data_IF_201835238618
#
_entry.id   IF_201835238618
#
_cell.length_a   1.000
_cell.length_b   1.000
_cell.length_c   1.000
_cell.angle_alpha   90.00
_cell.angle_beta   90.00
_cell.angle_gamma   90.00
#
_symmetry.space_group_name_H-M   'P 1'
#
loop_
_entity.id
_entity.type
_entity.pdbx_description
1 polymer ?
#
# COMPACT_ATOMS: atom_id res chain seq x y z
N UNK A 1 8.27 7.09 -6.05
CA UNK A 1 7.53 6.14 -5.22
C UNK A 1 8.21 5.37 -4.82
N UNK A 2 9.16 5.41 -3.75
CA UNK A 2 10.43 4.73 -3.36
C UNK A 2 9.71 2.99 -2.87
N UNK A 3 9.74 2.20 -3.87
CA UNK A 3 9.44 0.81 -3.50
C UNK A 3 11.02 0.14 -2.94
N UNK A 4 11.18 0.79 -1.94
CA UNK A 4 12.12 -0.40 -1.12
C UNK A 4 11.97 -1.79 -0.72
N UNK A 5 12.40 -2.58 -1.65
CA UNK A 5 11.99 -4.00 -1.43
C UNK A 5 12.79 -4.40 0.04
N UNK A 6 13.02 -3.76 0.91
CA UNK A 6 13.86 -3.94 1.69
C UNK A 6 13.13 -3.89 3.12
N UNK A 7 12.33 -4.99 3.54
CA UNK A 7 11.97 -5.14 4.90
C UNK A 7 10.91 -5.03 5.59
N UNK A 8 10.15 -5.12 5.37
CA UNK A 8 9.11 -4.84 6.57
C UNK A 8 8.80 -6.67 7.02
N UNK A 9 10.09 -6.40 8.06
CA UNK A 9 10.24 -7.78 9.00
C UNK A 9 9.31 -7.59 9.96
N UNK A 10 8.10 -9.10 9.76
CA UNK A 10 7.48 -8.93 11.12
C UNK A 10 7.61 -10.13 11.73
N UNK A 11 8.27 -10.35 12.96
CA UNK A 11 9.22 -11.34 13.51
C UNK A 11 7.58 -11.83 14.30
N UNK A 12 7.33 -13.03 13.97
CA UNK A 12 7.37 -14.66 14.30
C UNK A 12 7.10 -15.79 12.52
N UNK A 13 7.33 -14.74 11.75
CA UNK A 13 6.41 -15.07 10.11
C UNK A 13 7.45 -14.82 9.20
N UNK A 14 8.36 -14.84 8.32
CA UNK A 14 9.22 -13.98 7.31
C UNK A 14 8.29 -14.39 6.64
N UNK A 15 7.82 -12.84 6.17
CA UNK A 15 6.67 -12.74 4.95
C UNK A 15 7.26 -11.55 4.08
N UNK A 16 7.57 -11.91 3.01
CA UNK A 16 8.31 -10.78 2.25
C UNK A 16 7.03 -9.52 1.43
N UNK A 17 6.93 -8.43 2.52
CA UNK A 17 5.90 -7.70 2.60
C UNK A 17 6.53 -6.22 1.53
N UNK A 18 5.48 -5.28 0.82
CA UNK A 18 6.01 -4.72 0.50
C UNK A 18 5.70 -2.94 1.16
N UNK A 19 6.35 -2.00 1.46
CA UNK A 19 5.86 -1.32 2.20
C UNK A 19 5.58 0.27 1.11
N UNK A 20 4.11 0.95 0.97
CA UNK A 20 3.67 1.71 0.45
C UNK A 20 3.64 3.06 0.99
N UNK A 21 4.58 3.52 1.03
CA UNK A 21 4.61 4.75 1.65
C UNK A 21 4.29 6.50 0.95
N UNK A 22 3.43 6.99 1.31
CA UNK A 22 3.04 8.03 0.05
C UNK A 22 1.97 8.09 -0.84
N UNK A 23 0.64 7.08 -0.76
CA UNK A 23 -0.12 7.10 -1.57
C UNK A 23 -0.92 8.84 -0.66
N UNK A 24 -0.80 9.80 -1.73
CA UNK A 24 -1.81 11.01 -1.67
C UNK A 24 -2.70 11.19 -2.87
N UNK A 25 -3.49 11.45 -2.94
CA UNK A 25 -4.11 11.53 -4.19
C UNK A 25 -5.03 13.31 -3.78
N UNK A 26 -4.89 13.79 -5.08
CA UNK A 26 -5.38 15.48 -4.34
C UNK A 26 -6.93 15.59 -3.99
N UNK A 27 -7.21 16.45 -3.12
CA UNK A 27 -8.12 16.48 -2.14
C UNK A 27 -9.28 16.71 -3.20
N UNK A 28 -9.57 17.17 -4.60
CA UNK A 28 -10.67 17.18 -5.29
C UNK A 28 -10.95 16.14 -6.08
N UNK A 29 -10.30 14.81 -6.12
CA UNK A 29 -10.29 14.22 -6.39
C UNK A 29 -10.58 12.78 -5.75
N UNK A 30 -10.55 12.42 -4.69
CA UNK A 30 -10.48 11.86 -3.74
C UNK A 30 -12.44 10.80 -3.93
N UNK A 31 -13.16 12.18 -4.31
CA UNK A 31 -14.90 11.48 -4.98
C UNK A 31 -14.42 10.75 -6.21
N UNK A 32 -13.66 11.06 -7.06
CA UNK A 32 -13.15 10.05 -8.28
C UNK A 32 -12.66 8.36 -8.60
N UNK A 33 -12.98 8.13 -6.99
CA UNK A 33 -12.40 6.76 -7.17
C UNK A 33 -11.11 6.43 -7.58
N UNK A 34 -10.15 7.34 -7.54
CA UNK A 34 -8.97 7.09 -8.19
C UNK A 34 -7.71 6.62 -7.31
N UNK A 35 -7.93 6.18 -5.80
CA UNK A 35 -7.05 5.73 -4.67
C UNK A 35 -7.15 4.28 -5.26
N UNK A 36 -8.65 3.31 -5.62
CA UNK A 36 -8.62 2.37 -5.35
C UNK A 36 -7.99 1.41 -7.07
N UNK A 37 -8.15 2.45 -7.83
CA UNK A 37 -6.96 2.39 -9.20
C UNK A 37 -5.63 2.33 -8.89
N UNK A 38 -5.01 3.48 -8.04
CA UNK A 38 -3.62 3.34 -7.69
C UNK A 38 -3.34 2.01 -7.07
N UNK A 39 -4.17 1.66 -6.36
CA UNK A 39 -3.66 0.54 -5.21
C UNK A 39 -3.99 -0.65 -5.97
N UNK A 40 -5.06 -0.78 -6.82
CA UNK A 40 -4.88 -1.87 -7.76
C UNK A 40 -3.97 -1.76 -8.81
N UNK A 41 -3.33 -0.68 -9.61
CA UNK A 41 -2.06 -1.17 -10.18
C UNK A 41 -0.60 -1.22 -9.36
N UNK A 42 -0.46 -0.38 -8.06
CA UNK A 42 0.54 -1.41 -7.50
C UNK A 42 0.58 -2.15 -6.81
N UNK A 43 -0.57 -2.81 -6.54
CA UNK A 43 -0.75 -4.35 -6.72
C UNK A 43 -0.57 -5.35 -7.56
N UNK A 44 -0.51 -4.74 -8.78
CA UNK A 44 -0.41 -5.70 -10.15
C UNK A 44 1.25 -5.50 -10.22
N UNK A 45 2.25 -4.62 -10.03
CA UNK A 45 3.35 -4.30 -9.95
C UNK A 45 4.15 -5.37 -9.38
N UNK A 46 3.76 -5.53 -8.02
CA UNK A 46 3.77 -5.92 -6.80
C UNK A 46 3.67 -7.44 -7.03
N UNK A 47 3.13 -7.90 -7.45
CA UNK A 47 2.39 -9.50 -7.50
C UNK A 47 3.62 -9.73 -9.04
N UNK A 48 3.66 -9.40 -9.81
CA UNK A 48 4.48 -9.84 -11.03
C UNK A 48 5.83 -9.48 -10.63
N UNK A 49 6.10 -8.66 -9.19
CA UNK A 49 7.67 -9.09 -8.52
C UNK A 49 7.63 -10.48 -7.35
N UNK A 50 6.44 -11.08 -7.13
CA UNK A 50 6.23 -11.60 -7.02
C UNK A 50 6.16 -11.84 -5.40
N UNK A 51 5.50 -10.62 -5.08
CA UNK A 51 5.11 -10.41 -3.61
C UNK A 51 3.30 -10.21 -3.49
N UNK A 52 2.97 -10.88 -2.34
CA UNK A 52 1.34 -10.85 -2.33
C UNK A 52 0.89 -9.91 -1.21
N UNK A 53 1.45 -9.48 -0.54
CA UNK A 53 1.65 -8.78 0.92
C UNK A 53 1.80 -7.15 0.84
N UNK A 54 1.61 -6.23 1.67
CA UNK A 54 2.08 -4.45 1.14
C UNK A 54 0.95 -4.22 2.83
N UNK A 55 1.78 -3.38 2.90
CA UNK A 55 1.57 -2.61 4.01
C UNK A 55 1.36 -0.75 3.21
N UNK A 56 0.13 -0.28 3.00
CA UNK A 56 0.37 0.91 2.79
C UNK A 56 -0.26 2.21 4.20
N UNK A 57 0.10 3.55 4.14
CA UNK A 57 0.26 4.47 4.95
C UNK A 57 -1.21 5.17 3.95
N UNK A 58 -2.08 5.72 4.90
CA UNK A 58 -3.18 6.73 4.30
C UNK A 58 -3.90 7.45 4.97
N UNK A 59 -3.84 8.73 4.74
CA UNK A 59 -4.44 9.90 5.17
C UNK A 59 -5.77 9.81 5.16
N UNK A 60 -6.20 8.54 4.59
CA UNK A 60 -7.91 8.65 4.35
C UNK A 60 -8.43 7.25 4.68
N UNK A 61 -9.10 7.50 6.02
CA UNK A 61 -9.93 6.23 6.14
C UNK A 61 -9.98 4.69 5.05
N UNK A 62 -9.11 3.94 4.90
CA UNK A 62 -9.83 2.81 4.45
C UNK A 62 -10.31 1.74 4.96
N UNK A 63 -11.15 0.81 4.17
CA UNK A 63 -11.89 -0.33 4.73
C UNK A 63 -10.95 -1.12 5.62
N UNK A 64 -10.72 -1.81 6.81
CA UNK A 64 -9.85 -2.15 7.65
C UNK A 64 -8.44 -1.87 8.11
N UNK A 65 -8.16 -0.82 8.86
CA UNK A 65 -7.35 -0.23 9.11
C UNK A 65 -6.18 -1.01 10.26
N UNK A 66 -5.27 -1.40 10.35
CA UNK A 66 -4.99 -2.32 10.82
C UNK A 66 -4.44 -1.87 12.42
N UNK A 67 -4.70 -0.22 11.73
CA UNK A 67 -4.11 1.03 13.59
C UNK A 67 -4.87 2.59 12.69
N UNK A 68 -5.08 3.18 13.69
CA UNK A 68 -5.41 4.60 13.11
C UNK A 68 -4.26 5.32 14.32
N UNK A 69 -3.46 6.10 13.96
CA UNK A 69 -2.66 7.79 14.89
C UNK A 69 -3.01 8.59 14.75
#
# INVERSE_FOLDING_TARGET
IIVDPYLLFDPPREKKMVEINFLCVHKKLRSKRVAPVLIREITRRVNLEGIFQAVYTAGVVLPKPVGTC
#
